data_IF_807808545961
#
_entry.id   IF_807808545961
#
_cell.length_a   1.000
_cell.length_b   1.000
_cell.length_c   1.000
_cell.angle_alpha   90.00
_cell.angle_beta   90.00
_cell.angle_gamma   90.00
#
_symmetry.space_group_name_H-M   'P 1'
#
loop_
_entity.id
_entity.type
_entity.pdbx_description
1 polymer ?
#
# COMPACT_ATOMS: atom_id res chain seq x y z
N UNK A 1 0.25 -26.91 14.83
CA UNK A 1 0.88 -25.63 14.79
C UNK A 1 2.03 -25.58 15.86
N UNK A 2 3.12 -25.17 15.49
CA UNK A 2 4.44 -25.52 16.39
C UNK A 2 4.87 -23.85 17.14
N UNK A 3 4.35 -23.93 18.37
CA UNK A 3 4.62 -22.41 18.61
C UNK A 3 6.40 -22.06 19.39
N UNK A 4 6.65 -21.13 19.05
CA UNK A 4 8.30 -20.87 19.89
C UNK A 4 8.11 -19.19 21.03
N UNK A 5 8.42 -19.36 21.82
CA UNK A 5 8.76 -17.88 22.70
C UNK A 5 9.54 -16.95 22.44
N UNK A 6 9.98 -16.40 22.13
CA UNK A 6 10.81 -15.44 22.26
C UNK A 6 10.56 -13.87 23.51
N UNK A 7 12.07 -13.15 23.39
CA UNK A 7 11.23 -12.15 23.99
C UNK A 7 11.84 -10.59 23.14
N UNK A 8 11.56 -9.33 23.65
CA UNK A 8 11.84 -8.77 23.23
C UNK A 8 11.47 -7.49 23.70
N UNK A 9 12.92 -6.29 23.43
CA UNK A 9 12.77 -4.90 24.56
C UNK A 9 12.03 -3.68 23.58
N UNK A 10 11.09 -3.44 24.51
CA UNK A 10 10.55 -2.13 23.56
C UNK A 10 10.43 -1.27 23.79
N UNK A 11 10.25 0.33 23.69
CA UNK A 11 9.58 1.74 24.37
C UNK A 11 8.86 1.64 25.03
N UNK A 12 9.24 2.10 26.21
CA UNK A 12 7.33 1.69 26.92
C UNK A 12 6.61 2.40 26.94
N UNK A 13 6.83 3.47 26.16
CA UNK A 13 5.45 4.27 26.01
C UNK A 13 4.93 3.84 24.74
N UNK A 14 5.54 3.32 23.87
CA UNK A 14 4.89 2.86 22.48
C UNK A 14 4.35 1.30 23.06
N UNK A 15 4.77 1.02 24.28
CA UNK A 15 4.53 -0.27 24.62
C UNK A 15 3.02 -0.54 25.20
N UNK A 16 3.06 0.80 25.79
CA UNK A 16 1.73 1.26 26.79
C UNK A 16 0.42 1.50 25.44
N UNK A 17 1.09 2.31 24.89
CA UNK A 17 -0.05 2.64 23.26
C UNK A 17 -0.80 1.86 22.59
N UNK A 18 0.51 0.24 22.48
CA UNK A 18 0.04 -0.73 21.63
C UNK A 18 -0.76 -1.87 22.95
N UNK A 19 -0.86 -1.74 23.93
CA UNK A 19 -1.67 -2.18 24.77
C UNK A 19 -2.83 -1.43 24.78
N UNK A 20 -3.22 -0.32 24.81
CA UNK A 20 -4.69 0.33 25.01
C UNK A 20 -5.21 0.08 23.49
N UNK A 21 -4.73 -0.08 22.29
CA UNK A 21 -5.48 -0.15 21.16
C UNK A 21 -5.44 -1.45 21.20
N UNK A 22 -4.68 -2.71 21.43
CA UNK A 22 -5.18 -3.94 21.08
C UNK A 22 -6.64 -4.24 22.37
N UNK A 23 -6.42 -3.83 23.36
CA UNK A 23 -7.79 -3.81 24.01
C UNK A 23 -9.05 -3.15 23.33
N UNK A 24 -8.74 -1.65 23.02
CA UNK A 24 -10.06 -1.60 21.91
C UNK A 24 -10.82 -2.03 20.62
N UNK A 25 -9.72 -2.87 20.58
CA UNK A 25 -9.93 -3.66 19.22
C UNK A 25 -9.90 -5.17 19.89
N UNK A 26 -10.63 -5.68 20.95
CA UNK A 26 -10.55 -6.68 21.16
C UNK A 26 -9.83 -7.78 21.45
N UNK A 27 -8.53 -7.44 21.20
CA UNK A 27 -7.37 -8.77 21.48
C UNK A 27 -7.41 -9.60 22.63
N UNK A 28 -7.56 -10.92 22.93
CA UNK A 28 -7.52 -11.67 24.02
C UNK A 28 -6.17 -11.51 24.65
N UNK A 29 -5.43 -11.30 23.54
CA UNK A 29 -3.65 -11.21 24.54
C UNK A 29 -2.74 -10.65 23.53
N UNK A 30 -1.65 -9.80 23.83
CA UNK A 30 -0.44 -9.77 23.09
C UNK A 30 0.06 -10.03 22.14
N UNK A 31 -0.15 -11.85 22.14
CA UNK A 31 0.59 -12.62 21.28
C UNK A 31 -0.41 -12.75 20.03
N UNK A 32 -1.83 -12.45 20.50
CA UNK A 32 -2.47 -12.86 19.28
C UNK A 32 -2.63 -11.34 18.23
N UNK A 33 -2.01 -10.45 18.95
CA UNK A 33 -1.96 -9.15 18.26
C UNK A 33 -0.97 -9.17 17.56
N UNK A 34 0.35 -9.63 18.15
CA UNK A 34 1.94 -9.81 17.66
C UNK A 34 1.32 -10.51 16.29
N UNK A 35 0.82 -11.87 16.33
CA UNK A 35 0.85 -12.65 15.43
C UNK A 35 0.48 -12.17 14.19
N UNK A 36 -0.78 -11.53 14.26
CA UNK A 36 -1.37 -11.06 13.22
C UNK A 36 -0.51 -10.02 12.62
N UNK A 37 -0.10 -8.65 13.60
CA UNK A 37 0.74 -8.02 12.83
C UNK A 37 2.43 -8.40 12.19
N UNK A 38 2.73 -9.55 12.91
CA UNK A 38 4.05 -10.18 11.71
C UNK A 38 3.46 -11.01 10.55
N UNK A 39 2.21 -11.64 10.54
CA UNK A 39 1.91 -12.08 9.51
C UNK A 39 1.40 -10.51 8.26
N UNK A 40 1.15 -9.74 8.52
CA UNK A 40 0.77 -8.71 7.94
C UNK A 40 1.83 -8.28 7.16
N UNK A 41 2.90 -8.13 8.24
CA UNK A 41 4.39 -7.46 7.63
C UNK A 41 4.65 -8.31 6.51
N UNK A 42 5.17 -9.51 7.05
CA UNK A 42 5.56 -10.70 6.25
C UNK A 42 4.91 -10.73 5.13
N UNK A 43 3.57 -10.90 4.66
CA UNK A 43 2.42 -10.83 3.47
C UNK A 43 3.09 -9.33 3.03
N UNK A 44 3.00 -8.64 3.32
CA UNK A 44 3.33 -7.44 2.45
C UNK A 44 4.89 -7.42 1.77
N UNK A 45 5.68 -7.80 2.39
CA UNK A 45 6.72 -8.06 2.26
C UNK A 45 7.25 -9.21 0.92
N UNK A 46 6.09 -10.41 1.25
CA UNK A 46 6.04 -11.44 0.26
C UNK A 46 5.30 -11.35 -0.82
N UNK A 47 4.54 -9.83 -0.67
CA UNK A 47 4.03 -9.71 -2.38
C UNK A 47 5.05 -8.84 -3.04
N UNK A 48 6.30 -7.97 -2.40
CA UNK A 48 7.11 -7.68 -3.76
C UNK A 48 8.25 -8.72 -3.95
N UNK A 49 8.04 -9.98 -3.54
CA UNK A 49 8.71 -10.94 -3.75
C UNK A 49 8.22 -12.04 -5.23
N UNK A 50 7.49 -11.30 -6.29
CA UNK A 50 7.36 -11.68 -7.36
C UNK A 50 5.35 -12.67 -7.58
N UNK A 51 5.43 -12.71 -8.39
CA UNK A 51 3.78 -13.10 -8.70
C UNK A 51 2.83 -12.13 -9.24
N UNK A 52 1.61 -12.49 -9.70
CA UNK A 52 0.47 -11.76 -10.23
C UNK A 52 0.15 -11.25 -8.84
N UNK A 53 -0.38 -9.99 -8.30
CA UNK A 53 -0.80 -8.98 -7.93
C UNK A 53 -2.13 -8.26 -7.98
N UNK A 54 -3.19 -7.96 -7.30
CA UNK A 54 -4.21 -7.11 -7.49
C UNK A 54 -4.23 -6.17 -6.72
N UNK A 55 -4.59 -5.03 -6.69
CA UNK A 55 -4.53 -4.22 -5.87
C UNK A 55 -4.99 -2.55 -6.63
N UNK A 56 -4.51 -1.59 -5.72
CA UNK A 56 -4.62 -0.04 -6.08
C UNK A 56 -3.75 1.12 -5.33
N UNK A 57 -3.08 1.81 -6.41
CA UNK A 57 -2.40 2.24 -6.18
C UNK A 57 -3.17 4.09 -5.94
N UNK A 58 -2.23 4.76 -4.80
CA UNK A 58 -3.65 5.84 -4.42
C UNK A 58 -2.64 6.92 -4.33
N UNK A 59 -2.85 7.99 -5.05
CA UNK A 59 -2.42 9.41 -5.34
C UNK A 59 -3.38 10.96 -5.13
N UNK A 60 -2.69 11.37 -4.47
CA UNK A 60 -3.08 12.89 -4.25
C UNK A 60 -2.34 13.82 -4.64
N UNK A 61 -2.66 14.78 -5.32
CA UNK A 61 -1.69 16.07 -6.34
C UNK A 61 -2.62 17.34 -6.69
N UNK A 62 -2.21 18.63 -6.92
CA UNK A 62 -2.87 19.23 -6.96
C UNK A 62 -3.16 19.03 -9.29
N UNK A 63 -4.31 19.33 -9.45
CA UNK A 63 -4.81 19.17 -10.35
C UNK A 63 -4.79 20.56 -11.12
N UNK A 64 -4.21 21.46 -10.90
CA UNK A 64 -4.07 22.78 -11.62
C UNK A 64 -2.78 22.53 -12.19
N UNK A 65 -1.74 22.04 -11.67
CA UNK A 65 -0.76 21.57 -12.27
C UNK A 65 -0.15 21.22 -13.27
N UNK A 66 -0.95 21.41 -14.55
CA UNK A 66 -0.95 20.86 -15.87
C UNK A 66 0.59 19.70 -16.09
N UNK A 67 1.29 19.96 -16.04
CA UNK A 67 3.27 18.91 -15.41
C UNK A 67 2.85 17.56 -14.93
N UNK A 68 1.59 17.90 -13.72
CA UNK A 68 1.44 16.73 -13.09
C UNK A 68 0.65 16.07 -14.05
N UNK A 69 -0.68 16.13 -13.77
CA UNK A 69 -1.43 16.04 -14.58
C UNK A 69 -0.94 15.45 -16.08
N UNK A 70 -0.13 15.86 -16.65
CA UNK A 70 0.18 14.79 -17.79
C UNK A 70 1.03 14.32 -17.83
N UNK A 71 2.04 14.05 -16.44
CA UNK A 71 3.31 12.83 -16.50
C UNK A 71 2.25 11.80 -16.07
N UNK A 72 1.23 12.22 -14.85
CA UNK A 72 0.82 11.01 -14.51
C UNK A 72 -0.35 10.07 -15.76
N UNK A 73 -0.42 11.10 -16.29
CA UNK A 73 -1.68 10.38 -17.36
C UNK A 73 -0.95 9.35 -18.69
N UNK A 74 0.86 10.06 -19.11
CA UNK A 74 1.93 9.74 -19.41
C UNK A 74 2.18 8.00 -19.12
N UNK A 75 2.48 8.15 -17.79
CA UNK A 75 3.18 6.76 -17.06
C UNK A 75 1.62 5.61 -17.16
N UNK A 76 0.73 6.10 -16.33
CA UNK A 76 -0.37 5.06 -16.82
C UNK A 76 -0.71 4.70 -18.08
N UNK A 77 -0.32 5.16 -19.48
CA UNK A 77 -0.77 4.97 -20.31
C UNK A 77 0.41 3.74 -20.94
N UNK A 78 1.71 4.36 -20.58
CA UNK A 78 3.03 3.00 -20.32
C UNK A 78 2.44 1.91 -19.92
N UNK A 79 1.62 2.09 -18.84
CA UNK A 79 1.36 0.53 -17.86
C UNK A 79 0.01 0.20 -18.05
N UNK A 80 -0.60 0.41 -19.25
CA UNK A 80 -2.17 0.17 -19.22
C UNK A 80 -2.39 -1.83 -19.18
N UNK A 81 -1.41 -1.87 -19.94
CA UNK A 81 -1.30 -3.67 -19.45
C UNK A 81 -1.57 -4.14 -18.04
N UNK A 82 -1.33 -3.65 -17.54
CA UNK A 82 -1.68 -3.77 -15.82
C UNK A 82 -2.52 -2.90 -15.24
N UNK A 83 -2.79 -1.98 -15.46
CA UNK A 83 -3.67 -1.02 -15.40
C UNK A 83 -5.44 -1.32 -15.76
N UNK A 84 -6.18 -1.76 -14.60
CA UNK A 84 -7.89 -2.40 -15.01
C UNK A 84 -8.55 -0.94 -14.95
N UNK A 85 -8.71 0.07 -14.44
CA UNK A 85 -9.33 1.67 -14.11
C UNK A 85 -8.51 2.22 -13.53
N UNK A 86 -8.74 3.88 -13.55
CA UNK A 86 -8.88 4.57 -13.03
C UNK A 86 -9.77 5.38 -12.14
N UNK A 87 -10.08 5.66 -11.11
CA UNK A 87 -11.11 6.69 -10.60
C UNK A 87 -9.70 7.94 -10.37
N UNK A 88 -10.80 9.44 -10.51
CA UNK A 88 -10.36 10.67 -10.51
C UNK A 88 -11.46 11.32 -9.64
N UNK A 89 -10.68 11.72 -8.22
CA UNK A 89 -12.15 12.60 -7.54
C UNK A 89 -11.28 13.95 -7.26
N UNK A 90 -12.16 14.68 -7.76
CA UNK A 90 -11.83 16.16 -6.86
C UNK A 90 -12.04 15.95 -5.14
N UNK A 91 -10.95 16.25 -4.63
CA UNK A 91 -11.30 16.50 -3.07
C UNK A 91 -11.18 17.21 -2.22
N UNK A 92 -10.92 18.53 -3.17
CA UNK A 92 -11.39 20.37 -3.01
C UNK A 92 -10.92 21.02 -4.33
N UNK A 93 -11.08 22.43 -4.15
CA UNK A 93 -10.40 23.42 -5.39
C UNK A 93 -8.62 22.70 -5.54
N UNK A 94 -8.16 22.35 -5.26
CA UNK A 94 -6.80 22.24 -5.27
C UNK A 94 -6.33 20.74 -5.57
N UNK A 95 -6.79 19.70 -4.76
CA UNK A 95 -6.08 18.67 -4.69
C UNK A 95 -7.54 16.92 -5.67
N UNK A 96 -6.59 16.83 -6.28
CA UNK A 96 -7.36 15.53 -6.73
C UNK A 96 -6.51 14.36 -6.48
N UNK A 97 -7.70 13.17 -6.03
CA UNK A 97 -7.21 12.22 -5.73
C UNK A 97 -7.97 11.10 -6.75
N UNK A 98 -6.47 10.23 -6.74
CA UNK A 98 -6.84 9.16 -7.95
C UNK A 98 -6.31 7.74 -7.37
N UNK A 99 -7.39 7.18 -7.84
CA UNK A 99 -7.39 5.53 -7.50
C UNK A 99 -7.33 5.02 -8.70
N UNK A 100 -5.97 4.40 -8.97
CA UNK A 100 -5.56 3.40 -10.00
C UNK A 100 -5.36 1.67 -9.37
N UNK A 101 -6.48 0.94 -9.82
CA UNK A 101 -6.72 -0.33 -9.73
C UNK A 101 -6.21 -1.12 -10.95
N UNK A 102 -5.08 -1.92 -10.26
CA UNK A 102 -3.92 -2.90 -10.96
C UNK A 102 -4.30 -4.20 -10.81
N UNK A 103 -3.79 -4.86 -11.44
CA UNK A 103 -3.17 -5.99 -11.62
C UNK A 103 -2.16 -6.46 -12.62
N UNK A 104 -1.24 -7.57 -12.02
CA UNK A 104 -0.48 -7.56 -13.20
C UNK A 104 1.28 -7.76 -11.87
N UNK A 105 2.01 -8.40 -12.90
CA UNK A 105 3.15 -9.19 -11.81
C UNK A 105 3.90 -8.01 -11.13
N UNK A 106 4.34 -8.68 -9.62
CA UNK A 106 4.28 -7.57 -8.72
C UNK A 106 5.59 -6.77 -8.93
N UNK A 107 6.62 -7.24 -10.39
CA UNK A 107 8.24 -6.28 -10.72
C UNK A 107 7.17 -5.06 -11.16
N UNK A 108 6.65 -4.83 -12.54
CA UNK A 108 5.59 -4.19 -13.02
C UNK A 108 4.64 -3.03 -12.31
N UNK A 109 4.25 -3.82 -11.27
CA UNK A 109 3.30 -2.65 -10.19
C UNK A 109 4.35 -2.05 -9.58
N UNK A 110 5.39 -2.35 -8.85
CA UNK A 110 6.14 -2.03 -8.03
C UNK A 110 7.26 -1.01 -9.02
N UNK A 111 7.73 -1.10 -10.48
CA UNK A 111 8.06 0.03 -11.62
C UNK A 111 6.82 1.42 -11.54
N UNK A 112 5.50 0.49 -11.92
CA UNK A 112 4.38 1.79 -12.02
C UNK A 112 4.47 2.36 -10.83
N UNK A 113 4.45 2.40 -9.71
CA UNK A 113 4.40 2.66 -8.39
C UNK A 113 5.64 3.93 -8.18
N UNK A 114 6.53 3.27 -8.06
CA UNK A 114 7.82 4.24 -8.26
C UNK A 114 8.53 5.01 -9.24
N UNK A 115 7.66 5.23 -10.84
CA UNK A 115 7.68 6.10 -11.40
C UNK A 115 6.81 7.41 -11.04
N UNK A 116 4.91 6.57 -10.53
CA UNK A 116 4.22 7.56 -10.12
C UNK A 116 4.74 8.25 -9.04
N UNK A 117 5.23 7.65 -7.51
CA UNK A 117 5.73 8.44 -6.90
C UNK A 117 7.05 9.46 -6.96
N UNK A 118 8.02 9.12 -8.35
CA UNK A 118 8.70 10.01 -7.89
C UNK A 118 8.40 11.20 -8.87
N UNK A 119 7.12 11.30 -9.64
CA UNK A 119 6.58 12.93 -9.62
C UNK A 119 6.97 13.88 -9.26
N UNK A 120 7.63 14.79 -9.53
CA UNK A 120 7.82 16.51 -8.52
C UNK A 120 6.57 16.47 -8.39
N UNK A 121 5.62 16.98 -7.06
CA UNK A 121 4.76 17.44 -6.97
C UNK A 121 3.54 16.53 -6.20
N UNK A 122 4.00 15.37 -6.71
CA UNK A 122 2.66 14.38 -6.01
C UNK A 122 3.15 14.49 -3.87
N UNK A 123 1.67 14.72 -3.80
CA UNK A 123 1.74 15.09 -2.36
C UNK A 123 1.50 13.89 -1.53
N UNK A 124 0.65 12.81 -1.66
CA UNK A 124 0.82 11.62 -1.20
C UNK A 124 0.79 10.27 -2.00
N UNK A 125 1.62 9.25 -2.26
CA UNK A 125 1.29 7.76 -2.61
C UNK A 125 1.54 7.04 -1.48
N UNK A 126 0.12 6.28 -2.07
CA UNK A 126 -0.03 4.37 -0.96
C UNK A 126 -0.53 3.83 -1.89
N UNK A 127 0.27 2.39 -1.80
CA UNK A 127 -0.05 0.91 -2.15
C UNK A 127 -0.58 0.31 -1.44
N UNK A 128 -2.38 0.07 -2.09
CA UNK A 128 -2.66 -1.61 -1.10
C UNK A 128 -2.78 -2.79 -2.06
N UNK A 129 -2.21 -3.49 -1.29
CA UNK A 129 -2.60 -5.00 -2.30
C UNK A 129 -3.53 -6.20 -1.63
N UNK A 130 -4.52 -6.61 -2.73
CA UNK A 130 -5.88 -7.04 -2.03
C UNK A 130 -5.50 -8.86 -2.26
N UNK A 131 -4.67 -9.08 -3.19
CA UNK A 131 -4.77 -10.63 -3.78
C UNK A 131 -3.51 -10.75 -4.74
N UNK A 132 -3.11 -11.77 -4.20
CA UNK A 132 -1.65 -12.58 -4.88
C UNK A 132 -2.12 -13.99 -5.41
N UNK A 133 -1.89 -14.04 -6.68
CA UNK A 133 -2.46 -15.29 -7.29
C UNK A 133 -0.93 -16.27 -7.24
N UNK A 134 -1.03 -17.05 -6.30
CA UNK A 134 -0.24 -18.08 -6.60
C UNK A 134 0.54 -18.43 -7.78
N UNK A 135 1.42 -19.18 -8.32
CA UNK A 135 2.01 -19.55 -9.38
C UNK A 135 2.06 -21.00 -9.17
N UNK A 136 0.89 -21.67 -9.49
CA UNK A 136 0.86 -23.03 -9.63
C UNK A 136 2.26 -23.76 -10.72
#
# INVERSE_FOLDING_TARGET
MKIKRFGASIDEELLKKFDEIIKEENYPTRSKALNDLIREYIVKKEWLGGGEITGAIFLIYDHHKREIVDKVTDIQHDFHNIIISTLHIHLDIDNCFEIIAFRGLSKDINLLNKKLKNIKGIKSNFVSIISKKEEV
#
